data_IF_584762195374
#
_entry.id   IF_584762195374
#
_cell.length_a   1.000
_cell.length_b   1.000
_cell.length_c   1.000
_cell.angle_alpha   90.00
_cell.angle_beta   90.00
_cell.angle_gamma   90.00
#
_symmetry.space_group_name_H-M   'P 1'
#
loop_
_entity.id
_entity.type
_entity.pdbx_description
1 polymer ?
#
# COMPACT_ATOMS: atom_id res chain seq x y z
N UNK A 1 19.98 -10.98 -12.39
CA UNK A 1 18.63 -10.81 -12.09
C UNK A 1 18.19 -11.51 -10.52
N UNK A 2 18.36 -10.47 -9.43
CA UNK A 2 18.29 -11.09 -8.40
C UNK A 2 17.30 -10.23 -7.24
N UNK A 3 17.16 -8.69 -7.58
CA UNK A 3 17.56 -7.82 -6.93
C UNK A 3 15.79 -7.73 -6.80
N UNK A 4 14.95 -7.83 -7.53
CA UNK A 4 13.68 -7.51 -7.17
C UNK A 4 13.05 -8.28 -6.23
N UNK A 5 13.13 -9.74 -6.16
CA UNK A 5 12.58 -10.66 -5.35
C UNK A 5 12.68 -9.96 -3.92
N UNK A 6 14.10 -9.53 -3.73
CA UNK A 6 14.17 -8.76 -2.25
C UNK A 6 13.35 -7.61 -1.94
N UNK A 7 13.61 -6.81 -2.76
CA UNK A 7 12.61 -5.28 -2.65
C UNK A 7 11.21 -5.52 -2.07
N UNK A 8 10.29 -6.95 -2.68
CA UNK A 8 9.36 -6.95 -2.66
C UNK A 8 9.12 -7.94 -1.68
N UNK A 9 9.61 -8.62 -0.98
CA UNK A 9 9.86 -9.02 0.11
C UNK A 9 10.11 -8.31 1.33
N UNK A 10 11.00 -7.48 1.17
CA UNK A 10 10.89 -6.33 2.01
C UNK A 10 9.55 -5.45 2.11
N UNK A 11 8.94 -4.97 0.68
CA UNK A 11 7.99 -4.14 0.93
C UNK A 11 6.49 -4.97 1.88
N UNK A 12 6.54 -6.09 1.50
CA UNK A 12 5.77 -7.25 1.75
C UNK A 12 5.85 -7.60 3.45
N UNK A 13 7.39 -7.84 4.15
CA UNK A 13 7.38 -7.76 5.07
C UNK A 13 7.07 -6.33 6.13
N UNK A 14 7.16 -5.53 5.72
CA UNK A 14 7.16 -4.52 6.07
C UNK A 14 5.44 -3.51 6.12
N UNK A 15 4.86 -3.84 5.20
CA UNK A 15 3.38 -4.31 5.26
C UNK A 15 2.35 -4.69 6.60
N UNK A 16 3.09 -5.73 6.46
CA UNK A 16 2.76 -6.84 7.44
C UNK A 16 3.15 -6.16 8.99
N UNK A 17 4.17 -5.31 9.62
CA UNK A 17 4.25 -5.00 10.90
C UNK A 17 3.11 -4.52 11.34
N UNK A 18 2.79 -5.14 12.32
CA UNK A 18 2.08 -4.54 13.49
C UNK A 18 0.44 -4.63 13.11
N UNK A 19 0.30 -5.79 11.99
CA UNK A 19 -0.69 -6.29 11.62
C UNK A 19 -1.35 -7.52 11.81
N UNK A 20 -1.15 -7.55 13.33
CA UNK A 20 -1.00 -8.92 13.78
C UNK A 20 -2.55 -9.81 12.92
N UNK A 21 -3.48 -8.86 13.85
CA UNK A 21 -4.82 -9.75 13.38
C UNK A 21 -5.21 -10.11 11.81
N UNK A 22 -4.38 -9.85 10.86
CA UNK A 22 -4.30 -10.36 9.65
C UNK A 22 -3.33 -11.06 9.76
N UNK A 23 -2.27 -11.52 10.04
CA UNK A 23 -1.02 -11.87 9.64
C UNK A 23 -1.70 -13.34 8.81
N UNK A 24 -2.27 -14.36 9.32
CA UNK A 24 -2.46 -15.49 8.89
C UNK A 24 -3.25 -15.25 7.15
N UNK A 25 -3.67 -14.47 7.26
CA UNK A 25 -4.55 -13.93 5.78
C UNK A 25 -3.43 -13.35 4.74
N UNK A 26 -2.85 -12.99 5.48
CA UNK A 26 -1.72 -12.33 4.58
C UNK A 26 -0.81 -13.88 4.24
N UNK A 27 -0.01 -14.22 4.86
CA UNK A 27 0.64 -15.14 4.65
C UNK A 27 -0.01 -16.78 3.56
N UNK A 28 -1.47 -17.09 4.18
CA UNK A 28 -1.98 -17.43 3.74
C UNK A 28 -2.18 -16.93 1.85
N UNK A 29 -2.34 -15.70 1.86
CA UNK A 29 -2.74 -15.05 0.29
C UNK A 29 -0.68 -14.84 -0.34
N UNK A 30 -0.13 -15.01 0.22
CA UNK A 30 1.84 -15.36 -0.63
C UNK A 30 1.65 -16.43 -0.66
N UNK A 31 1.62 -17.28 -0.41
CA UNK A 31 1.15 -19.02 -0.48
C UNK A 31 0.63 -19.24 -1.55
N UNK A 32 -0.69 -18.92 -1.86
CA UNK A 32 -1.81 -18.88 -3.11
C UNK A 32 -1.25 -17.63 -4.19
N UNK A 33 -0.40 -16.98 -3.74
CA UNK A 33 0.11 -16.01 -5.31
C UNK A 33 2.16 -16.15 -5.42
N UNK A 34 2.04 -16.51 -4.66
CA UNK A 34 3.42 -16.84 -5.01
C UNK A 34 4.32 -17.24 -5.95
N UNK A 35 3.71 -17.60 -7.06
CA UNK A 35 4.18 -17.58 -8.84
C UNK A 35 3.68 -16.57 -9.55
N UNK A 36 2.63 -15.59 -9.08
CA UNK A 36 2.72 -13.97 -9.46
C UNK A 36 3.54 -13.17 -9.66
N UNK A 37 3.65 -12.24 -10.74
CA UNK A 37 4.58 -11.22 -10.38
C UNK A 37 4.32 -10.15 -8.75
N UNK A 38 5.55 -9.86 -8.68
CA UNK A 38 6.08 -9.01 -7.14
C UNK A 38 5.06 -7.68 -7.18
N UNK A 39 4.71 -7.00 -8.42
CA UNK A 39 3.52 -5.83 -7.79
C UNK A 39 2.04 -6.56 -7.83
N UNK A 40 1.84 -7.26 -8.44
CA UNK A 40 0.64 -8.28 -8.62
C UNK A 40 0.67 -8.73 -6.39
N UNK A 41 1.50 -9.34 -6.39
CA UNK A 41 1.29 -9.94 -4.84
C UNK A 41 1.31 -8.88 -3.83
N UNK A 42 1.49 -7.59 -4.23
CA UNK A 42 1.35 -6.49 -3.29
C UNK A 42 0.23 -5.56 -3.20
N UNK A 43 -0.53 -6.16 -4.62
CA UNK A 43 -1.63 -5.54 -4.43
C UNK A 43 -2.59 -6.50 -3.84
N UNK A 44 -2.34 -7.93 -4.31
CA UNK A 44 -2.83 -8.72 -3.37
C UNK A 44 -3.14 -8.43 -1.80
N UNK A 45 -1.88 -8.40 -1.09
CA UNK A 45 -2.13 -7.84 0.25
C UNK A 45 -2.15 -6.70 0.16
N UNK A 46 -2.34 -5.08 -0.29
CA UNK A 46 -3.44 -4.07 -0.53
C UNK A 46 -4.86 -4.53 0.14
N UNK A 47 -5.16 -5.28 -0.95
CA UNK A 47 -6.53 -5.74 -0.78
C UNK A 47 -6.98 -6.76 0.16
N UNK A 48 -6.56 -7.09 1.10
CA UNK A 48 -6.35 -7.71 2.59
C UNK A 48 -7.33 -6.66 3.41
N UNK A 49 -5.91 -5.45 3.46
CA UNK A 49 -6.43 -4.73 4.36
C UNK A 49 -7.99 -3.88 3.98
N UNK A 50 -7.85 -3.48 2.77
CA UNK A 50 -9.18 -3.07 2.27
C UNK A 50 -10.41 -4.08 2.24
N UNK A 51 -10.49 -5.44 2.31
CA UNK A 51 -11.33 -6.10 2.77
C UNK A 51 -11.47 -6.51 4.40
N UNK A 52 -10.15 -5.69 5.00
CA UNK A 52 -10.36 -5.70 6.69
C UNK A 52 -10.69 -4.73 7.44
N UNK A 53 -11.11 -3.72 7.21
CA UNK A 53 -10.91 -2.41 7.45
C UNK A 53 -10.93 -2.37 8.92
N UNK A 54 -11.68 -2.70 9.69
CA UNK A 54 -11.90 -2.86 11.01
C UNK A 54 -10.89 -3.63 12.11
N UNK A 55 -9.66 -4.58 11.29
CA UNK A 55 -9.18 -5.50 11.87
C UNK A 55 -7.33 -4.87 11.32
N UNK A 56 -7.38 -3.80 10.55
CA UNK A 56 -6.42 -3.17 9.89
C UNK A 56 -6.16 -1.79 10.81
N UNK A 57 -4.99 -2.10 11.11
CA UNK A 57 -4.12 -0.42 11.67
C UNK A 57 -3.12 0.15 10.83
N UNK A 58 -4.68 1.10 10.49
CA UNK A 58 -4.52 2.29 9.36
C UNK A 58 -3.19 2.70 9.57
N UNK A 59 -2.70 3.46 10.76
CA UNK A 59 -2.24 4.42 11.17
C UNK A 59 -0.23 3.40 11.31
N UNK A 60 -0.40 2.33 11.68
CA UNK A 60 0.87 1.73 11.64
C UNK A 60 0.98 1.42 10.06
N UNK A 61 0.06 1.04 8.98
CA UNK A 61 0.25 0.62 8.20
C UNK A 61 0.59 1.88 7.49
N UNK A 62 0.19 3.26 7.39
CA UNK A 62 0.65 4.44 6.62
C UNK A 62 2.16 4.54 7.29
N UNK A 63 2.25 4.49 8.75
CA UNK A 63 3.86 4.77 8.88
C UNK A 63 4.68 3.84 8.32
N UNK A 64 4.86 2.63 8.36
CA UNK A 64 5.39 1.52 7.54
C UNK A 64 5.52 1.98 6.02
N UNK A 65 4.17 2.69 5.44
CA UNK A 65 4.41 3.14 3.94
C UNK A 65 5.14 4.67 4.13
N UNK A 66 5.07 5.94 4.70
CA UNK A 66 6.28 6.42 4.89
C UNK A 66 7.42 6.12 5.19
N UNK A 67 7.83 5.20 6.09
CA UNK A 67 9.44 4.75 6.17
C UNK A 67 9.91 4.41 5.30
N UNK A 68 9.16 3.59 4.55
CA UNK A 68 9.85 3.03 3.31
C UNK A 68 9.97 4.11 2.36
N UNK A 69 9.33 5.79 1.92
CA UNK A 69 9.19 6.24 1.11
C UNK A 69 10.76 7.19 1.90
N UNK A 70 11.09 6.94 2.59
CA UNK A 70 12.14 7.98 3.48
C UNK A 70 13.47 7.39 2.89
N UNK A 71 13.65 5.97 3.11
CA UNK A 71 14.68 5.12 2.87
C UNK A 71 15.14 5.11 0.86
N UNK A 72 14.64 5.98 0.57
CA UNK A 72 14.54 5.38 -1.15
C UNK A 72 15.44 6.02 -1.69
N UNK A 73 16.80 5.67 -2.49
CA UNK A 73 17.80 5.78 -3.50
C UNK A 73 17.41 4.67 -4.34
N UNK A 74 16.63 3.93 -3.88
CA UNK A 74 16.29 2.59 -5.13
C UNK A 74 14.86 3.31 -5.74
N UNK A 75 15.26 3.50 -7.12
CA UNK A 75 13.81 3.89 -8.33
C UNK A 75 12.95 2.75 -8.28
N UNK A 76 13.19 1.08 -8.22
CA UNK A 76 12.16 0.48 -8.13
C UNK A 76 10.95 0.29 -7.25
N UNK A 77 12.13 0.79 -5.87
CA UNK A 77 11.16 0.92 -4.30
C UNK A 77 10.16 2.01 -4.64
N UNK A 78 10.44 3.08 -5.21
CA UNK A 78 9.73 4.22 -5.32
C UNK A 78 8.40 3.91 -6.19
N UNK A 79 8.55 3.12 -7.21
CA UNK A 79 7.48 2.27 -8.36
C UNK A 79 7.10 1.51 -7.49
N UNK A 80 6.98 0.65 -6.86
CA UNK A 80 6.17 -0.38 -6.08
C UNK A 80 5.50 0.18 -5.13
N UNK A 81 5.69 1.93 -4.37
CA UNK A 81 5.08 2.59 -3.46
C UNK A 81 4.12 3.56 -4.11
N UNK A 82 4.52 3.66 -5.31
CA UNK A 82 3.49 4.74 -6.19
C UNK A 82 2.42 3.56 -6.50
N UNK A 83 2.24 1.99 -6.54
CA UNK A 83 1.20 1.14 -6.97
C UNK A 83 0.47 0.97 -5.71
N UNK A 84 1.02 0.87 -4.33
CA UNK A 84 0.19 0.63 -3.18
C UNK A 84 -0.57 1.90 -2.91
N UNK A 85 0.15 3.24 -3.29
CA UNK A 85 -0.94 4.35 -3.02
C UNK A 85 -1.87 4.62 -3.99
N UNK A 86 -1.65 4.54 -5.15
CA UNK A 86 -2.48 4.45 -6.21
C UNK A 86 -3.64 3.33 -6.05
N UNK A 87 -3.36 2.02 -5.53
CA UNK A 87 -4.44 0.73 -5.28
C UNK A 87 -5.41 1.65 -4.04
N UNK A 88 -4.71 2.27 -3.16
CA UNK A 88 -5.20 2.52 -2.13
C UNK A 88 -6.28 3.93 -2.29
N UNK A 89 -5.43 4.31 -3.23
CA UNK A 89 -6.69 5.73 -3.63
C UNK A 89 -7.67 5.59 -4.75
N UNK A 90 -7.35 4.42 -6.02
CA UNK A 90 -8.07 4.08 -6.73
C UNK A 90 -9.09 2.96 -5.18
N UNK A 91 -8.80 3.01 -4.90
CA UNK A 91 -10.22 1.64 -4.01
C UNK A 91 -10.80 2.91 -3.23
N UNK A 92 -10.17 4.41 -2.65
CA UNK A 92 -11.14 5.53 -2.08
C UNK A 92 -12.30 6.16 -2.78
N UNK A 93 -11.55 6.27 -4.23
CA UNK A 93 -12.07 6.72 -5.68
C UNK A 93 -13.84 5.80 -6.14
N UNK A 94 -13.58 4.78 -5.87
CA UNK A 94 -14.84 3.65 -6.02
C UNK A 94 -15.71 3.07 -4.87
N UNK A 95 -15.40 3.96 -3.95
CA UNK A 95 -16.36 3.82 -2.32
C UNK A 95 -15.55 2.48 -1.94
N UNK A 96 -15.04 1.72 -2.23
CA UNK A 96 -14.70 0.33 -1.63
C UNK A 96 -14.39 0.94 -0.32
N UNK A 97 -13.10 1.85 0.02
CA UNK A 97 -12.36 2.32 1.16
C UNK A 97 -12.90 3.53 1.38
N UNK A 98 -13.50 3.63 2.86
CA UNK A 98 -13.91 5.11 3.29
C UNK A 98 -13.03 5.97 3.69
N UNK A 99 -12.78 7.03 3.07
CA UNK A 99 -11.94 8.15 2.88
C UNK A 99 -11.09 8.63 4.57
N UNK A 100 -12.25 8.88 5.57
CA UNK A 100 -11.67 8.52 6.74
C UNK A 100 -10.94 7.94 7.29
N UNK A 101 -11.04 6.67 7.16
CA UNK A 101 -9.77 5.63 7.36
C UNK A 101 -8.66 5.45 7.40
N UNK A 102 -8.54 6.62 5.81
CA UNK A 102 -6.68 6.72 5.63
C UNK A 102 -6.31 8.23 5.84
N UNK A 103 -7.33 9.49 5.46
CA UNK A 103 -6.70 10.64 5.70
C UNK A 103 -6.32 11.06 6.91
N UNK A 104 -6.83 10.40 7.92
CA UNK A 104 -6.05 11.48 9.41
C UNK A 104 -4.74 10.51 9.63
N UNK A 105 -4.89 9.83 9.10
CA UNK A 105 -3.09 8.48 9.34
C UNK A 105 -2.49 8.73 8.09
N UNK A 106 -2.49 9.32 7.15
CA UNK A 106 -1.28 9.31 5.83
C UNK A 106 -0.52 10.13 6.15
N UNK A 107 0.89 9.89 5.71
CA UNK A 107 1.86 11.17 6.47
C UNK A 107 2.13 11.84 5.15
N UNK A 108 3.05 12.78 5.50
CA UNK A 108 2.98 14.08 4.36
C UNK A 108 3.82 13.38 2.81
N UNK A 109 4.43 12.32 3.06
CA UNK A 109 4.90 12.01 1.45
C UNK A 109 4.32 11.73 0.90
N UNK A 110 3.43 10.77 1.15
CA UNK A 110 2.13 9.86 0.61
C UNK A 110 0.62 10.50 0.25
N UNK A 111 0.75 11.71 1.22
CA UNK A 111 -0.55 13.04 1.04
C UNK A 111 0.28 13.65 -0.38
N UNK A 112 1.47 13.99 -0.41
CA UNK A 112 1.75 14.35 -1.48
C UNK A 112 1.75 14.14 -2.59
N UNK A 113 1.99 12.57 -2.90
CA UNK A 113 1.75 11.88 -3.87
C UNK A 113 0.83 11.82 -4.38
N UNK A 114 -0.31 11.55 -3.39
CA UNK A 114 -1.89 11.46 -3.86
C UNK A 114 -2.50 12.53 -4.61
N UNK A 115 -2.01 13.88 -3.85
CA UNK A 115 -2.44 15.14 -4.31
C UNK A 115 -1.48 15.68 -5.56
N UNK A 116 -0.70 15.09 -6.18
CA UNK A 116 0.41 15.29 -7.11
C UNK A 116 -0.34 14.27 -8.64
N UNK A 117 -1.03 13.26 -7.90
CA UNK A 117 -1.27 12.31 -8.63
C UNK A 117 -3.11 12.20 -9.23
N UNK A 118 -3.95 13.20 -7.87
CA UNK A 118 -4.79 13.57 -8.60
C UNK A 118 -5.03 14.37 -9.46
N UNK A 119 -4.04 15.67 -8.97
CA UNK A 119 -3.79 16.72 -10.03
C UNK A 119 -3.29 16.26 -11.47
N UNK A 120 -2.51 15.50 -11.72
CA UNK A 120 -2.49 14.21 -12.85
C UNK A 120 -3.29 13.76 -13.97
N UNK A 121 -4.35 13.16 -12.98
CA UNK A 121 -5.52 12.82 -13.39
C UNK A 121 -6.70 13.49 -13.60
N UNK A 122 -7.05 14.94 -13.28
CA UNK A 122 -7.49 15.90 -13.27
C UNK A 122 -8.69 16.41 -12.26
N UNK A 123 -8.28 15.80 -10.99
CA UNK A 123 -8.93 15.99 -9.85
C UNK A 123 -10.19 15.32 -9.68
N UNK A 124 -10.30 13.81 -9.94
CA UNK A 124 -11.25 12.61 -9.94
C UNK A 124 -11.02 12.34 -8.99
N UNK A 125 -9.91 12.14 -8.01
CA UNK A 125 -9.79 11.34 -7.03
C UNK A 125 -10.64 12.57 -5.40
N UNK A 126 -12.31 12.04 -5.26
CA UNK A 126 -12.35 13.02 -4.59
C UNK A 126 -12.19 12.64 -2.83
N UNK A 127 -11.41 13.84 -2.05
CA UNK A 127 -11.73 13.87 -0.67
C UNK A 127 -10.25 13.42 -0.14
N UNK A 128 -9.16 13.28 -0.36
CA UNK A 128 -7.87 13.50 0.58
C UNK A 128 -8.11 14.80 0.79
#
# INVERSE_FOLDING_TARGET
MNNQRKITALIVAKLREGQDSLTDNIEQRLREVSSFPDRVQVQFIVSIFAKNPSETDWKVLFENIESLLLTTDEDQLEVIYQDVLETLSNLICNQVLAPHLVTSVIGPRSRKYIEDYDKLLGSKTPGF
#
